data_IF_974027531527
#
_entry.id   IF_974027531527
#
_cell.length_a   1.000
_cell.length_b   1.000
_cell.length_c   1.000
_cell.angle_alpha   90.00
_cell.angle_beta   90.00
_cell.angle_gamma   90.00
#
_symmetry.space_group_name_H-M   'P 1'
#
loop_
_entity.id
_entity.type
_entity.pdbx_description
1 polymer ?
#
# COMPACT_ATOMS: atom_id res chain seq x y z
N UNK A 1 -20.70 10.37 0.65
CA UNK A 1 -20.32 9.72 0.53
C UNK A 1 -18.76 8.99 -0.91
N UNK A 2 -18.22 9.08 -0.46
CA UNK A 2 -17.11 8.63 -1.39
C UNK A 2 -16.88 7.49 -2.04
N UNK A 3 -18.01 6.53 -2.61
CA UNK A 3 -17.83 5.12 -3.05
C UNK A 3 -16.64 4.51 -3.14
N UNK A 4 -16.26 4.43 -2.03
CA UNK A 4 -14.85 3.29 -1.92
C UNK A 4 -15.14 1.87 -1.56
N UNK A 5 -14.20 1.15 -2.71
CA UNK A 5 -14.32 -0.37 -2.32
C UNK A 5 -14.03 -0.65 -1.04
N UNK A 6 -14.17 -2.35 -0.88
CA UNK A 6 -13.87 -2.85 0.20
C UNK A 6 -12.21 -2.38 0.53
N UNK A 7 -11.34 -2.74 -0.42
CA UNK A 7 -10.12 -2.62 -0.20
C UNK A 7 -9.83 -1.60 -0.19
N UNK A 8 -10.43 -0.78 -0.94
CA UNK A 8 -9.80 0.80 -0.95
C UNK A 8 -10.08 1.52 0.81
N UNK A 9 -11.12 0.76 1.69
CA UNK A 9 -11.55 1.51 3.09
C UNK A 9 -10.30 0.22 3.43
N UNK A 10 -9.78 -0.74 3.80
CA UNK A 10 -8.81 -1.22 4.31
C UNK A 10 -7.21 -0.78 4.17
N UNK A 11 -7.11 -0.37 2.91
CA UNK A 11 -5.59 0.27 3.05
C UNK A 11 -5.66 1.39 3.55
N UNK A 12 -7.10 2.55 3.45
CA UNK A 12 -6.92 3.58 4.35
C UNK A 12 -6.55 3.39 5.95
N UNK A 13 -7.63 2.44 6.00
CA UNK A 13 -7.35 1.94 7.95
C UNK A 13 -6.17 1.54 8.17
N UNK A 14 -5.36 0.74 7.92
CA UNK A 14 -4.03 0.26 7.35
C UNK A 14 -2.88 1.52 7.47
N UNK A 15 -3.44 2.16 7.09
CA UNK A 15 -2.63 3.51 6.99
C UNK A 15 -2.44 4.74 7.93
N UNK A 16 -3.70 4.40 8.74
CA UNK A 16 -4.05 5.66 9.76
C UNK A 16 -2.68 5.10 10.40
N UNK A 17 -1.95 4.14 11.11
CA UNK A 17 -0.72 3.70 11.68
C UNK A 17 0.56 4.33 10.90
N UNK A 18 -0.03 5.03 10.08
CA UNK A 18 1.75 5.52 9.33
C UNK A 18 1.80 5.57 7.92
N UNK A 19 3.16 5.56 7.57
CA UNK A 19 3.68 4.91 6.37
C UNK A 19 3.31 3.54 5.70
N UNK A 20 3.14 3.45 4.92
CA UNK A 20 2.97 1.46 4.44
C UNK A 20 3.49 1.45 3.03
N UNK A 21 4.53 0.58 3.04
CA UNK A 21 5.00 -0.39 1.65
C UNK A 21 3.91 -0.99 0.74
N UNK A 22 4.34 -0.60 -0.30
CA UNK A 22 3.15 -1.83 -0.86
C UNK A 22 3.38 -2.97 -0.65
N UNK A 23 4.27 -4.20 -0.44
CA UNK A 23 4.08 -5.44 -0.03
C UNK A 23 3.60 -5.57 1.61
N UNK A 24 3.55 -4.41 2.50
CA UNK A 24 2.24 -4.50 3.77
C UNK A 24 1.19 -4.07 3.26
N UNK A 25 0.74 -3.44 2.64
CA UNK A 25 -0.88 -3.19 2.14
C UNK A 25 -1.32 -4.28 1.94
N UNK A 26 -0.45 -5.25 0.98
CA UNK A 26 -0.82 -6.50 0.48
C UNK A 26 -1.17 -7.38 1.70
N UNK A 27 -0.19 -7.52 2.14
CA UNK A 27 -0.05 -8.69 3.77
C UNK A 27 -1.49 -8.44 4.58
N UNK A 28 -1.37 -7.15 4.97
CA UNK A 28 -2.41 -6.55 5.87
C UNK A 28 -3.86 -6.35 5.49
N UNK A 29 -4.55 -6.17 4.32
CA UNK A 29 -5.63 -6.38 3.75
C UNK A 29 -6.01 -6.99 2.80
N UNK A 30 -5.63 -8.46 2.20
CA UNK A 30 -5.52 -9.40 1.61
C UNK A 30 -5.78 -10.68 2.56
N UNK A 31 -6.19 -11.66 1.52
CA UNK A 31 -5.84 -13.29 2.31
C UNK A 31 -4.89 -13.72 2.29
N UNK A 32 -3.56 -13.56 1.37
CA UNK A 32 -2.12 -13.74 1.60
C UNK A 32 -2.05 -15.09 0.79
N UNK A 33 -2.79 -15.44 -0.05
CA UNK A 33 -2.76 -16.51 -0.84
C UNK A 33 -1.12 -16.75 -1.96
N UNK A 34 -0.74 -15.28 -1.92
CA UNK A 34 0.26 -15.19 -2.97
C UNK A 34 -0.47 -15.53 -4.35
N UNK A 35 -1.93 -15.36 -4.73
CA UNK A 35 -2.39 -15.02 -5.93
C UNK A 35 -2.31 -13.50 -6.86
N UNK A 36 -1.34 -13.45 -7.76
CA UNK A 36 -1.15 -12.28 -8.19
C UNK A 36 -2.91 -11.45 -8.46
N UNK A 37 -4.12 -12.24 -8.44
CA UNK A 37 -5.09 -11.19 -8.38
C UNK A 37 -5.25 -9.79 -6.89
N UNK A 38 -4.55 -10.62 -5.71
CA UNK A 38 -4.37 -10.06 -4.88
C UNK A 38 -3.71 -8.69 -4.62
N UNK A 39 -2.26 -8.64 -5.79
CA UNK A 39 -1.79 -7.77 -5.64
C UNK A 39 -2.26 -7.22 -6.86
N UNK A 40 -3.09 -7.26 -8.11
CA UNK A 40 -3.93 -6.32 -8.63
C UNK A 40 -5.07 -5.19 -7.99
N UNK A 41 -5.48 -6.30 -7.47
CA UNK A 41 -6.62 -5.74 -6.38
C UNK A 41 -6.28 -4.39 -5.76
N UNK A 42 -4.93 -4.91 -4.76
CA UNK A 42 -4.21 -3.57 -3.96
C UNK A 42 -3.79 -2.31 -4.76
N UNK A 43 -2.96 -3.09 -5.77
CA UNK A 43 -2.55 -1.60 -6.74
C UNK A 43 -4.02 -0.65 -7.42
N UNK A 44 -5.04 -1.54 -8.14
CA UNK A 44 -6.09 -0.79 -8.49
C UNK A 44 -6.63 0.14 -7.23
N UNK A 45 -6.76 -0.40 -6.64
CA UNK A 45 -6.99 0.48 -5.30
C UNK A 45 -6.29 1.91 -5.14
N UNK A 46 -4.97 1.16 -4.84
CA UNK A 46 -4.03 2.94 -4.54
C UNK A 46 -4.40 3.34 -5.55
N UNK A 47 -4.16 2.93 -6.45
CA UNK A 47 -4.47 3.68 -8.08
C UNK A 47 -5.42 4.92 -7.57
N UNK A 48 -6.46 4.28 -7.57
CA UNK A 48 -8.03 5.05 -7.14
C UNK A 48 -7.62 6.28 -5.97
N UNK A 49 -7.06 5.99 -4.93
CA UNK A 49 -6.79 6.46 -3.77
C UNK A 49 -6.32 7.74 -4.15
N UNK A 50 -4.98 7.42 -4.79
CA UNK A 50 -3.97 8.31 -4.96
C UNK A 50 -4.79 9.31 -6.45
N UNK A 51 -5.59 9.14 -7.38
CA UNK A 51 -6.27 9.87 -8.04
C UNK A 51 -7.42 10.80 -7.81
N UNK A 52 -7.84 9.89 -6.33
CA UNK A 52 -8.73 10.70 -5.61
C UNK A 52 -8.39 12.01 -4.29
N UNK A 53 -6.84 11.97 -4.10
CA UNK A 53 -5.92 12.77 -3.45
C UNK A 53 -6.06 12.50 -1.89
N UNK A 54 -6.55 10.88 -1.83
CA UNK A 54 -6.34 10.52 -0.48
C UNK A 54 -5.10 10.01 -0.12
N UNK A 55 -4.51 9.77 -1.26
CA UNK A 55 -3.11 8.78 -0.98
C UNK A 55 -1.61 9.87 -1.68
N UNK A 56 -0.85 10.08 -0.87
CA UNK A 56 0.70 10.18 -1.86
C UNK A 56 1.52 9.24 -2.03
N UNK A 57 2.62 9.46 -2.91
CA UNK A 57 3.14 8.16 -3.48
C UNK A 57 4.56 8.90 -2.96
N UNK A 58 5.50 8.95 -2.30
CA UNK A 58 7.16 8.91 -2.02
C UNK A 58 7.58 7.74 -2.42
N UNK A 59 8.97 7.97 -2.92
CA UNK A 59 10.29 7.19 -3.12
C UNK A 59 11.38 7.43 -2.44
N UNK A 60 11.47 6.32 -1.02
CA UNK A 60 12.81 6.62 -0.51
C UNK A 60 13.50 5.86 -0.49
N UNK A 61 14.80 5.84 0.18
CA UNK A 61 16.06 5.37 0.13
C UNK A 61 16.60 5.68 1.32
N UNK A 62 17.16 4.90 2.04
CA UNK A 62 18.41 5.48 2.86
C UNK A 62 19.50 6.42 2.15
N UNK A 63 19.93 6.38 1.41
CA UNK A 63 21.06 7.15 0.56
C UNK A 63 20.18 8.56 0.14
N UNK A 64 18.75 9.03 -0.25
CA UNK A 64 18.30 9.97 -0.61
C UNK A 64 17.38 10.75 0.66
N UNK A 65 16.87 10.09 1.57
CA UNK A 65 15.59 10.20 2.25
C UNK A 65 14.42 10.11 1.04
N UNK A 66 12.89 10.77 1.80
CA UNK A 66 11.70 10.51 1.13
C UNK A 66 11.80 11.70 -0.31
N UNK A 67 11.28 10.95 -1.03
CA UNK A 67 10.97 12.13 -2.33
C UNK A 67 9.56 12.10 -3.00
N UNK A 68 8.42 12.81 -2.55
CA UNK A 68 7.04 12.98 -3.25
C UNK A 68 7.09 12.87 -4.48
N UNK A 69 6.37 12.33 -5.30
CA UNK A 69 6.59 11.91 -7.22
C UNK A 69 5.13 12.78 -7.58
N UNK A 70 5.22 13.19 -8.59
CA UNK A 70 4.22 13.18 -8.89
C UNK A 70 2.85 12.26 -9.24
N UNK A 71 1.76 12.76 -9.54
CA UNK A 71 0.48 12.08 -9.78
C UNK A 71 0.97 10.93 -10.98
N UNK A 72 1.82 11.20 -12.38
CA UNK A 72 1.82 10.82 -12.88
C UNK A 72 2.52 9.63 -12.89
N UNK A 73 4.30 10.60 -11.99
CA UNK A 73 5.20 9.30 -11.65
C UNK A 73 4.26 8.61 -10.73
N UNK A 74 3.58 8.54 -10.05
CA UNK A 74 2.86 7.64 -9.29
C UNK A 74 1.90 6.44 -9.46
N UNK A 75 1.62 7.37 -10.88
CA UNK A 75 0.69 6.10 -11.69
C UNK A 75 1.93 5.45 -12.62
N UNK A 76 3.12 5.78 -12.93
CA UNK A 76 3.86 4.81 -13.63
C UNK A 76 4.56 3.79 -12.52
N UNK A 77 4.97 4.03 -11.39
CA UNK A 77 5.30 3.26 -10.29
C UNK A 77 4.72 2.42 -9.76
N UNK A 78 3.42 2.78 -9.59
CA UNK A 78 2.11 1.48 -9.35
C UNK A 78 1.62 0.50 -10.72
N UNK A 79 2.14 1.11 -11.63
CA UNK A 79 1.96 0.62 -12.76
C UNK A 79 3.52 -0.90 -12.53
N UNK A 80 4.15 -0.50 -12.35
CA UNK A 80 5.35 -1.52 -12.36
C UNK A 80 5.88 -2.08 -11.05
N UNK A 81 5.11 -2.06 -10.05
CA UNK A 81 5.27 -2.37 -8.96
C UNK A 81 5.20 -3.99 -8.67
N UNK A 82 4.32 -4.84 -9.73
CA UNK A 82 4.30 -6.17 -9.72
C UNK A 82 5.53 -6.37 -9.98
N UNK A 83 6.16 -6.14 -10.93
CA UNK A 83 7.44 -6.90 -11.46
C UNK A 83 8.82 -6.35 -10.52
N UNK A 84 8.32 -6.08 -9.73
CA UNK A 84 9.52 -6.18 -8.50
C UNK A 84 8.74 -6.83 -7.33
N UNK A 85 7.55 -7.46 -7.15
CA UNK A 85 7.16 -8.46 -6.55
C UNK A 85 7.57 -9.95 -6.67
N UNK A 86 8.11 -10.30 -5.37
CA UNK A 86 8.13 -12.03 -5.07
C UNK A 86 7.20 -12.48 -4.25
N UNK A 87 6.31 -13.46 -4.18
CA UNK A 87 5.85 -14.07 -3.17
C UNK A 87 6.67 -15.19 -2.65
N UNK A 88 6.87 -14.87 -1.11
CA UNK A 88 7.67 -15.78 -0.34
C UNK A 88 6.16 -17.48 0.25
N UNK A 89 6.69 -18.29 -0.06
CA UNK A 89 5.52 -19.10 0.27
C UNK A 89 5.70 -19.59 1.76
N UNK A 90 6.84 -19.56 2.34
CA UNK A 90 7.37 -19.95 4.07
C UNK A 90 6.67 -18.78 4.95
N UNK A 91 6.57 -17.75 4.61
CA UNK A 91 6.18 -16.41 5.26
C UNK A 91 4.84 -15.80 4.83
N UNK A 92 4.27 -16.25 3.39
CA UNK A 92 2.97 -16.24 3.41
C UNK A 92 3.49 -14.13 2.68
N UNK A 93 4.30 -13.90 2.61
CA UNK A 93 4.19 -12.10 2.32
C UNK A 93 4.96 -12.24 0.72
N UNK A 94 4.31 -10.70 0.38
CA UNK A 94 5.01 -10.63 -0.29
C UNK A 94 6.13 -10.04 -0.54
N UNK A 95 7.68 -10.00 -1.41
CA UNK A 95 8.65 -8.63 -0.90
C UNK A 95 9.08 -8.12 -2.15
N UNK A 96 9.47 -6.50 -2.03
CA UNK A 96 9.85 -6.00 -2.65
C UNK A 96 11.35 -6.46 -3.26
N UNK A 97 11.70 -6.81 -4.47
CA UNK A 97 13.09 -7.57 -4.92
C UNK A 97 14.12 -6.62 -4.42
N UNK A 98 13.72 -5.23 -4.74
CA UNK A 98 14.61 -3.57 -4.73
C UNK A 98 15.47 -3.40 -3.05
N UNK A 99 14.31 -4.12 -2.00
CA UNK A 99 14.68 -3.63 -1.01
C UNK A 99 15.74 -4.85 -0.58
N UNK A 100 15.90 -5.80 -1.35
CA UNK A 100 16.84 -7.21 -0.40
C UNK A 100 17.91 -7.09 -1.68
N UNK A 101 18.43 -6.43 -2.61
CA UNK A 101 19.89 -6.22 -3.67
C UNK A 101 20.50 -5.61 -2.18
N UNK A 102 21.42 -6.64 -1.79
CA UNK A 102 22.47 -6.82 -0.69
C UNK A 102 23.27 -5.38 -0.62
N UNK A 103 24.39 -5.86 0.67
CA UNK A 103 25.02 -4.33 1.64
C UNK A 103 25.63 -3.37 0.45
N UNK A 104 25.46 -2.30 0.58
CA UNK A 104 24.39 -1.69 1.77
C UNK A 104 23.03 -1.95 1.36
N UNK A 105 21.97 -2.30 2.45
CA UNK A 105 20.57 -2.41 1.85
C UNK A 105 19.78 -0.77 1.83
N UNK A 106 18.46 -1.40 1.31
CA UNK A 106 17.82 0.07 1.05
C UNK A 106 18.48 1.45 0.32
N UNK A 107 19.02 1.15 -1.00
CA UNK A 107 20.04 2.27 -1.30
C UNK A 107 19.05 2.23 -2.74
N UNK A 108 18.35 1.63 -3.13
CA UNK A 108 17.16 1.75 -4.30
C UNK A 108 16.22 2.49 -3.76
N UNK A 109 15.50 3.46 -4.68
CA UNK A 109 14.55 3.75 -3.72
C UNK A 109 13.22 2.86 -3.91
N UNK A 110 12.16 3.04 -2.66
CA UNK A 110 11.17 2.18 -3.32
C UNK A 110 9.84 3.02 -2.59
N UNK A 111 9.07 2.64 -3.19
CA UNK A 111 7.31 3.21 -3.25
C UNK A 111 7.10 3.35 -1.68
N UNK A 112 6.79 4.53 -1.22
CA UNK A 112 6.03 4.41 0.79
C UNK A 112 4.75 4.96 -0.29
N UNK A 113 3.85 5.13 0.80
CA UNK A 113 2.30 5.73 0.60
C UNK A 113 1.76 6.53 2.08
N UNK A 114 1.62 8.11 2.32
CA UNK A 114 1.38 8.15 3.26
C UNK A 114 -0.23 9.07 2.83
N UNK A 115 -0.95 9.35 4.02
CA UNK A 115 -2.06 9.91 3.69
C UNK A 115 -2.13 11.14 3.27
N UNK A 116 -3.07 11.80 2.97
CA UNK A 116 -3.37 13.18 3.24
C UNK A 116 -3.84 13.37 4.00
N UNK A 117 -4.58 14.64 4.40
CA UNK A 117 -5.16 15.31 5.94
C UNK A 117 -6.76 15.05 5.50
N UNK A 118 -6.85 14.76 4.13
CA UNK A 118 -8.26 14.24 3.46
C UNK A 118 -8.86 12.53 3.86
N UNK A 119 -7.36 12.07 3.40
CA UNK A 119 -7.21 10.82 3.66
C UNK A 119 -7.01 10.00 4.66
N UNK A 120 -6.67 10.80 5.96
CA UNK A 120 -7.02 10.65 7.06
C UNK A 120 -8.12 10.97 7.63
N UNK A 121 -8.79 11.67 7.01
CA UNK A 121 -10.62 12.38 7.98
C UNK A 121 -11.04 10.97 7.46
N UNK A 122 -10.70 10.54 6.40
CA UNK A 122 -11.68 9.32 5.83
C UNK A 122 -11.45 7.79 6.19
N UNK A 123 -9.59 7.45 6.59
CA UNK A 123 -9.89 6.55 7.42
C UNK A 123 -10.25 6.88 8.82
N UNK A 124 -10.25 8.08 9.58
CA UNK A 124 -10.70 8.16 10.71
C UNK A 124 -12.22 7.82 10.69
N UNK A 125 -13.07 8.05 9.53
CA UNK A 125 -14.47 8.13 9.76
C UNK A 125 -14.34 6.98 9.46
N UNK A 126 -13.81 5.76 8.67
CA UNK A 126 -14.28 4.27 8.56
C UNK A 126 -13.91 3.57 9.42
N UNK A 127 -13.41 4.18 10.13
CA UNK A 127 -12.36 3.15 11.70
C UNK A 127 -13.97 3.21 12.82
N UNK A 128 -14.04 4.70 12.58
CA UNK A 128 -15.38 5.10 13.53
C UNK A 128 -16.74 4.43 13.15
N UNK A 129 -16.96 4.16 12.10
CA UNK A 129 -18.31 3.46 11.76
C UNK A 129 -18.02 2.04 11.64
N UNK A 130 -16.46 1.10 11.60
CA UNK A 130 -16.94 -0.09 11.60
C UNK A 130 -15.60 -0.96 12.13
N UNK A 131 -14.74 0.04 13.19
CA UNK A 131 -13.81 -0.41 14.09
C UNK A 131 -12.96 -1.15 12.87
N UNK A 132 -11.63 -1.08 13.96
CA UNK A 132 -9.73 -1.35 13.48
C UNK A 132 -10.52 -3.01 12.98
N UNK A 133 -9.76 -3.29 11.99
CA UNK A 133 -10.02 -4.36 11.52
C UNK A 133 -11.11 -5.79 11.50
N UNK A 134 -12.22 -4.76 10.91
CA UNK A 134 -13.37 -5.38 10.75
C UNK A 134 -13.83 -6.24 9.58
N UNK A 135 -12.83 -6.58 8.71
CA UNK A 135 -12.62 -7.57 7.45
C UNK A 135 -11.65 -8.53 8.35
N UNK A 136 -11.05 -8.63 9.52
CA UNK A 136 -10.65 -9.70 9.67
C UNK A 136 -11.19 -10.67 10.47
N UNK A 137 -12.65 -10.35 11.21
CA UNK A 137 -13.54 -10.41 11.95
C UNK A 137 -14.35 -12.03 10.92
N UNK A 138 -14.24 -12.12 9.81
CA UNK A 138 -14.93 -13.19 8.70
C UNK A 138 -14.09 -14.23 8.37
N UNK A 139 -12.78 -14.31 9.30
CA UNK A 139 -11.75 -15.57 9.72
C UNK A 139 -11.89 -16.63 10.27
N UNK A 140 -13.06 -16.42 11.48
CA UNK A 140 -13.36 -17.13 12.46
C UNK A 140 -14.01 -18.54 12.16
#
# INVERSE_FOLDING_TARGET
MADLSEIEMRILSEMEEGYQDFPMLIYKTTERSGNLEEVAAVQDAVRTLIRRGLVVLEMSSLATGGRSVSQDEAERVINEIVTHLTFLPDTKVWADRRSAVGPPYFQIPVPEMELTEAGEKEAERILEERGMWWWHAKRA
#
